data_IF_029000158845
#
_entry.id   IF_029000158845
#
_cell.length_a   1.000
_cell.length_b   1.000
_cell.length_c   1.000
_cell.angle_alpha   90.00
_cell.angle_beta   90.00
_cell.angle_gamma   90.00
#
_symmetry.space_group_name_H-M   'P 1'
#
loop_
_entity.id
_entity.type
_entity.pdbx_description
1 polymer ?
#
# COMPACT_ATOMS: atom_id res chain seq x y z
N UNK A 1 7.08 -21.85 -25.67
CA UNK A 1 7.38 -23.41 -25.71
C UNK A 1 7.38 -24.45 -24.81
N UNK A 2 7.83 -24.42 -23.71
CA UNK A 2 7.65 -25.02 -22.34
C UNK A 2 6.31 -25.22 -22.30
N UNK A 3 5.44 -24.40 -21.80
CA UNK A 3 3.67 -24.98 -22.13
C UNK A 3 3.24 -25.57 -22.76
N UNK A 4 3.83 -25.76 -24.20
CA UNK A 4 3.09 -26.38 -25.20
C UNK A 4 3.01 -27.93 -25.33
N UNK A 5 4.63 -28.07 -24.66
CA UNK A 5 4.93 -29.57 -24.42
C UNK A 5 4.29 -30.14 -22.91
N UNK A 6 4.35 -29.26 -21.78
CA UNK A 6 4.05 -29.85 -20.99
C UNK A 6 3.16 -31.21 -20.53
N UNK A 7 2.28 -31.86 -21.81
CA UNK A 7 1.74 -33.26 -21.49
C UNK A 7 2.45 -34.45 -22.12
N UNK A 8 3.53 -33.72 -22.59
CA UNK A 8 5.09 -35.07 -23.27
C UNK A 8 6.40 -35.06 -22.13
N UNK A 9 6.29 -33.59 -21.57
CA UNK A 9 7.79 -33.80 -21.05
C UNK A 9 7.41 -32.83 -19.31
N UNK A 10 7.96 -32.86 -18.73
CA UNK A 10 8.13 -32.37 -17.35
C UNK A 10 9.04 -31.01 -17.47
N UNK A 11 7.98 -29.91 -17.02
CA UNK A 11 8.49 -28.76 -17.24
C UNK A 11 9.61 -28.71 -16.44
N UNK A 12 10.26 -29.27 -15.33
CA UNK A 12 12.09 -29.62 -15.06
C UNK A 12 12.59 -29.96 -15.89
N UNK A 13 12.27 -31.08 -16.38
CA UNK A 13 12.96 -31.49 -18.05
C UNK A 13 13.22 -30.35 -18.71
N UNK A 14 12.40 -30.00 -19.50
CA UNK A 14 12.46 -28.91 -20.26
C UNK A 14 13.59 -27.95 -19.85
N UNK A 15 13.12 -27.22 -18.52
CA UNK A 15 13.93 -25.95 -18.41
C UNK A 15 15.20 -26.57 -17.87
N UNK A 16 15.79 -28.28 -17.92
CA UNK A 16 17.30 -28.15 -17.55
C UNK A 16 17.72 -28.19 -19.04
N UNK A 17 16.99 -28.83 -20.28
CA UNK A 17 17.31 -28.97 -21.27
C UNK A 17 17.36 -27.41 -21.91
N UNK A 18 16.20 -26.39 -21.68
CA UNK A 18 17.08 -24.71 -21.99
C UNK A 18 17.79 -24.19 -21.02
N UNK A 19 18.45 -25.16 -20.76
CA UNK A 19 19.75 -24.08 -19.62
C UNK A 19 18.79 -23.16 -18.72
N UNK A 20 17.67 -23.29 -18.18
CA UNK A 20 16.38 -21.98 -17.79
C UNK A 20 16.82 -22.25 -16.30
N UNK A 21 16.57 -21.96 -15.14
CA UNK A 21 16.11 -22.15 -13.51
C UNK A 21 14.99 -22.17 -14.19
N UNK A 22 14.62 -22.81 -13.26
CA UNK A 22 12.69 -23.90 -13.01
C UNK A 22 12.46 -22.29 -12.79
N UNK A 23 12.83 -21.43 -11.73
CA UNK A 23 12.05 -20.35 -11.25
C UNK A 23 11.54 -19.67 -12.33
N UNK A 24 12.46 -19.22 -13.53
CA UNK A 24 12.07 -18.60 -14.38
C UNK A 24 10.79 -18.66 -15.15
N UNK A 25 10.12 -19.81 -15.53
CA UNK A 25 9.24 -20.43 -16.16
C UNK A 25 8.14 -20.39 -15.03
N UNK A 26 8.28 -20.11 -13.34
CA UNK A 26 7.27 -19.73 -13.17
C UNK A 26 6.74 -18.25 -13.22
N UNK A 27 8.02 -18.01 -12.87
CA UNK A 27 7.67 -15.89 -12.47
C UNK A 27 6.86 -15.64 -13.90
N UNK A 28 5.89 -14.84 -13.26
CA UNK A 28 4.65 -14.17 -13.69
C UNK A 28 5.53 -12.28 -13.54
N UNK A 29 5.95 -11.60 -14.30
CA UNK A 29 5.74 -10.49 -13.95
C UNK A 29 4.51 -9.96 -13.49
N UNK A 30 4.74 -9.18 -12.20
CA UNK A 30 3.48 -8.72 -11.68
C UNK A 30 2.71 -7.67 -13.06
N UNK A 31 1.67 -7.44 -13.21
CA UNK A 31 1.03 -7.13 -14.67
C UNK A 31 1.65 -5.42 -13.87
N UNK A 32 2.46 -4.80 -15.36
CA UNK A 32 1.85 -3.24 -15.02
C UNK A 32 0.52 -2.53 -14.06
N UNK A 33 0.70 -1.39 -12.98
CA UNK A 33 -0.51 -1.13 -12.37
C UNK A 33 -1.67 -1.28 -13.19
N UNK A 34 -2.73 -1.80 -12.78
CA UNK A 34 -3.55 -1.50 -12.93
C UNK A 34 -4.05 -0.39 -13.14
N UNK A 35 -5.05 0.58 -14.12
CA UNK A 35 -5.11 1.30 -14.35
C UNK A 35 -6.38 1.81 -13.16
N UNK A 36 -7.19 0.92 -12.81
CA UNK A 36 -8.42 0.94 -11.40
C UNK A 36 -8.05 0.72 -9.96
N UNK A 37 -6.31 0.55 -10.48
CA UNK A 37 -5.08 0.76 -8.86
C UNK A 37 -5.10 2.31 -8.64
N UNK A 38 -4.66 2.31 -9.79
CA UNK A 38 -3.83 4.08 -10.26
C UNK A 38 -5.15 5.12 -9.48
N UNK A 39 -6.03 4.52 -10.53
CA UNK A 39 -7.55 5.58 -9.66
C UNK A 39 -7.71 5.42 -8.37
N UNK A 40 -8.04 4.44 -7.77
CA UNK A 40 -8.02 3.88 -6.31
C UNK A 40 -6.77 4.97 -5.64
N UNK A 41 -5.64 5.03 -6.19
CA UNK A 41 -4.48 5.43 -5.12
C UNK A 41 -5.17 6.98 -5.60
N UNK A 42 -5.25 7.56 -6.36
CA UNK A 42 -5.47 8.77 -6.34
C UNK A 42 -7.20 9.48 -5.61
N UNK A 43 -7.66 8.47 -5.56
CA UNK A 43 -9.29 8.73 -4.80
C UNK A 43 -8.83 8.99 -3.36
N UNK A 44 -7.93 8.36 -2.93
CA UNK A 44 -7.55 8.02 -1.53
C UNK A 44 -6.86 9.43 -1.14
N UNK A 45 -5.82 9.68 -2.42
CA UNK A 45 -5.18 10.61 -1.87
C UNK A 45 -5.78 12.36 -1.89
N UNK A 46 -6.54 12.35 -2.71
CA UNK A 46 -7.42 13.34 -2.83
C UNK A 46 -8.58 13.63 -1.71
N UNK A 47 -9.22 12.39 -1.27
CA UNK A 47 -9.54 12.72 -0.01
C UNK A 47 -8.81 13.05 1.05
N UNK A 48 -7.79 12.44 1.44
CA UNK A 48 -6.56 12.92 2.27
C UNK A 48 -6.57 14.23 2.53
N UNK A 49 -5.92 14.79 1.09
CA UNK A 49 -5.88 16.16 1.30
C UNK A 49 -7.26 17.42 1.47
N UNK A 50 -8.22 16.60 0.73
CA UNK A 50 -9.09 17.24 0.80
C UNK A 50 -9.71 17.66 2.54
N UNK A 51 -9.19 16.71 2.99
CA UNK A 51 -9.92 16.29 4.91
C UNK A 51 -8.81 17.27 5.90
N UNK A 52 -8.15 17.99 5.36
CA UNK A 52 -6.63 18.74 5.75
C UNK A 52 -6.13 17.75 6.71
N UNK A 53 -5.69 16.45 5.69
CA UNK A 53 -4.84 15.26 6.43
C UNK A 53 -5.46 14.72 7.15
N UNK A 54 -6.49 14.97 8.04
CA UNK A 54 -7.17 14.14 9.06
C UNK A 54 -7.62 12.82 9.16
N UNK A 55 -8.27 12.87 7.87
CA UNK A 55 -8.94 11.21 7.65
C UNK A 55 -7.94 10.27 7.99
N UNK A 56 -8.47 8.87 8.44
CA UNK A 56 -8.21 7.38 8.68
C UNK A 56 -8.81 6.89 7.50
N UNK A 57 -8.41 6.03 7.53
CA UNK A 57 -8.12 4.79 7.01
C UNK A 57 -10.18 4.19 6.97
N UNK A 58 -10.90 4.73 8.08
CA UNK A 58 -11.88 4.40 8.57
C UNK A 58 -12.83 5.30 7.59
N UNK A 59 -12.62 6.81 8.07
CA UNK A 59 -13.45 7.68 7.31
C UNK A 59 -12.82 7.76 5.92
N UNK A 60 -11.83 7.63 5.09
CA UNK A 60 -11.60 7.37 3.60
C UNK A 60 -12.48 6.41 3.41
N UNK A 61 -12.56 5.32 3.69
CA UNK A 61 -13.56 3.99 3.25
C UNK A 61 -15.24 4.71 3.05
N UNK A 62 -15.56 5.75 3.94
CA UNK A 62 -16.70 5.79 3.81
C UNK A 62 -16.99 6.89 2.54
N UNK A 63 -15.82 7.86 2.59
CA UNK A 63 -16.09 9.02 1.51
C UNK A 63 -15.90 8.37 -0.09
N UNK A 64 -15.22 7.02 -0.27
CA UNK A 64 -15.07 6.60 -1.18
C UNK A 64 -16.28 5.96 -1.50
N UNK A 65 -17.03 5.19 -0.44
CA UNK A 65 -18.36 4.86 -0.71
C UNK A 65 -19.42 5.58 -1.53
N UNK A 66 -18.81 7.17 -1.27
CA UNK A 66 -20.11 7.92 -1.66
C UNK A 66 -19.62 8.33 -3.01
N UNK A 67 -17.91 8.17 -3.40
CA UNK A 67 -18.04 8.03 -4.98
C UNK A 67 -18.37 7.02 -5.61
N UNK A 68 -18.86 5.98 -5.24
CA UNK A 68 -19.07 4.67 -5.24
C UNK A 68 -17.96 3.50 -5.99
N UNK A 69 -16.90 4.12 -4.94
CA UNK A 69 -15.86 3.57 -5.34
C UNK A 69 -15.40 2.12 -4.16
N UNK A 70 -15.33 0.85 -3.96
CA UNK A 70 -15.14 -0.45 -2.95
C UNK A 70 -13.97 -0.40 -2.74
N UNK A 71 -13.12 0.28 -1.69
CA UNK A 71 -12.20 -0.60 -1.37
C UNK A 71 -12.45 -1.52 0.04
N UNK A 72 -11.31 -1.96 0.13
CA UNK A 72 -11.03 -3.05 2.08
C UNK A 72 -10.34 -1.66 2.83
N UNK A 73 -10.68 -1.57 4.02
CA UNK A 73 -9.65 -0.92 4.95
C UNK A 73 -8.04 -1.56 4.44
N UNK A 74 -7.93 -2.58 4.35
CA UNK A 74 -6.62 -3.34 4.56
C UNK A 74 -5.78 -2.49 2.88
N UNK A 75 -6.78 -2.63 2.41
CA UNK A 75 -6.25 -1.90 1.03
C UNK A 75 -5.64 -0.43 0.80
N UNK A 76 -6.84 0.23 1.03
CA UNK A 76 -6.06 1.71 2.07
C UNK A 76 -5.48 2.23 2.45
N UNK A 77 -5.41 0.92 3.91
CA UNK A 77 -3.98 1.43 4.57
C UNK A 77 -3.04 0.99 4.19
N UNK A 78 -2.63 0.07 3.09
CA UNK A 78 -1.65 0.13 2.41
C UNK A 78 -1.62 1.12 1.32
N UNK A 79 -2.02 1.20 0.69
CA UNK A 79 -1.93 2.44 -0.57
C UNK A 79 -1.66 4.03 0.57
N UNK A 80 -2.02 4.55 1.46
CA UNK A 80 -1.86 5.67 2.66
C UNK A 80 -0.18 4.75 3.04
N UNK A 81 0.00 3.60 3.74
CA UNK A 81 1.24 3.62 3.98
C UNK A 81 2.61 3.49 2.29
N UNK A 82 1.99 3.16 1.47
CA UNK A 82 2.86 3.50 0.30
C UNK A 82 3.65 5.03 -0.50
N UNK A 83 2.20 5.92 -0.11
CA UNK A 83 2.09 7.42 0.30
C UNK A 83 2.69 8.16 1.35
N UNK A 84 2.62 7.35 2.67
CA UNK A 84 3.56 8.32 3.54
C UNK A 84 2.54 9.47 3.91
N UNK A 85 1.00 8.85 3.41
CA UNK A 85 -0.47 9.41 4.33
C UNK A 85 -0.48 8.93 5.79
N UNK A 86 -0.36 9.87 6.33
CA UNK A 86 -0.21 9.75 8.29
C UNK A 86 -1.35 10.82 8.86
N UNK A 87 -2.70 10.33 9.27
CA UNK A 87 -3.42 11.18 10.08
C UNK A 87 -2.57 11.81 11.10
N UNK A 88 -3.32 13.13 11.23
CA UNK A 88 -2.72 14.28 12.04
C UNK A 88 -3.33 13.49 13.33
N UNK A 89 -4.32 13.00 13.36
CA UNK A 89 -5.01 12.65 14.83
C UNK A 89 -3.96 11.72 15.47
N UNK A 90 -3.20 11.39 14.68
CA UNK A 90 -2.29 10.10 14.98
C UNK A 90 -0.76 10.60 15.47
N UNK A 91 -0.79 11.67 15.20
CA UNK A 91 0.42 12.30 15.90
C UNK A 91 0.54 12.45 17.08
N UNK A 92 1.85 11.52 17.91
CA UNK A 92 1.97 12.26 19.07
C UNK A 92 1.91 13.81 19.59
N UNK A 93 2.25 14.48 20.47
CA UNK A 93 1.97 15.58 20.10
C UNK A 93 2.76 15.87 22.11
N UNK A 94 4.02 16.26 22.27
CA UNK A 94 4.65 16.94 22.89
C UNK A 94 3.90 17.42 23.90
N UNK A 95 4.22 16.52 25.57
CA UNK A 95 2.65 17.17 26.42
C UNK A 95 4.02 17.69 27.18
N UNK A 96 4.32 18.96 27.51
CA UNK A 96 5.29 19.80 28.27
C UNK A 96 5.05 19.43 29.95
N UNK A 97 6.38 18.87 30.60
CA UNK A 97 5.76 18.85 31.90
C UNK A 97 6.01 20.00 32.50
N UNK A 98 5.99 20.49 34.10
CA UNK A 98 5.66 21.70 34.49
C UNK A 98 7.34 21.95 35.03
N UNK A 99 8.08 22.32 34.59
CA UNK A 99 9.57 22.41 35.51
C UNK A 99 9.53 23.45 36.52
N UNK A 100 10.16 22.87 37.56
CA UNK A 100 10.00 23.62 38.89
C UNK A 100 10.64 24.97 38.68
N UNK A 101 10.38 26.04 39.41
CA UNK A 101 10.09 27.49 39.42
C UNK A 101 11.97 27.68 39.78
N UNK A 102 12.31 28.50 39.06
CA UNK A 102 13.93 29.12 39.43
C UNK A 102 13.74 29.83 40.61
N UNK A 103 14.11 29.39 41.97
CA UNK A 103 14.67 29.87 43.11
C UNK A 103 15.67 30.79 42.48
N UNK A 104 15.68 32.12 42.79
CA UNK A 104 17.05 33.23 42.57
C UNK A 104 18.18 33.10 43.63
N UNK A 105 18.75 32.62 44.31
CA UNK A 105 19.45 32.98 45.39
C UNK A 105 19.95 34.54 45.49
N UNK A 106 18.81 34.66 46.68
CA UNK A 106 18.75 36.20 47.40
C UNK A 106 20.51 36.33 48.38
#
# INVERSE_FOLDING_TARGET
>A
MIRNNAHKYSVSAMCNVLELPRSTYYYKPEPAENEEEQQLEQAVMEIFTASRNNYGTRKIKVELKKRAIHASRRKIGRIMKKHGLVSSYTVAQYKPSPSASNESQT
#
